data_IF_291212531358
#
_entry.id   IF_291212531358
#
_cell.length_a   1.000
_cell.length_b   1.000
_cell.length_c   1.000
_cell.angle_alpha   90.00
_cell.angle_beta   90.00
_cell.angle_gamma   90.00
#
_symmetry.space_group_name_H-M   'P 1'
#
loop_
_entity.id
_entity.type
_entity.pdbx_description
1 polymer ?
#
# COMPACT_ATOMS: atom_id res chain seq x y z
N UNK A 1 -16.25 43.74 -37.12
CA UNK A 1 -17.33 42.39 -36.89
C UNK A 1 -17.02 41.33 -37.52
N UNK A 2 -16.05 40.17 -36.81
CA UNK A 2 -16.17 39.29 -37.31
C UNK A 2 -15.41 38.29 -36.77
N UNK A 3 -15.65 37.60 -35.16
CA UNK A 3 -15.05 36.60 -35.08
C UNK A 3 -14.68 35.35 -36.17
N UNK A 4 -13.45 34.95 -35.86
CA UNK A 4 -12.51 33.82 -36.45
C UNK A 4 -11.72 33.34 -35.43
N UNK A 5 -12.86 32.43 -34.52
CA UNK A 5 -12.33 31.31 -33.77
C UNK A 5 -12.22 30.08 -34.45
N UNK A 6 -10.87 29.91 -34.91
CA UNK A 6 -10.08 28.36 -35.43
C UNK A 6 -10.53 27.16 -34.41
N UNK A 7 -11.29 26.40 -34.37
CA UNK A 7 -11.41 25.18 -34.29
C UNK A 7 -10.73 24.39 -33.51
N UNK A 8 -10.52 24.62 -32.24
CA UNK A 8 -10.08 23.64 -31.41
C UNK A 8 -10.69 22.53 -31.60
N UNK A 9 -9.82 21.22 -32.21
CA UNK A 9 -10.90 19.66 -32.60
C UNK A 9 -10.84 19.19 -30.62
N UNK A 10 -11.87 18.04 -31.12
CA UNK A 10 -12.40 17.87 -29.46
C UNK A 10 -11.09 16.14 -29.10
N UNK A 11 -10.36 16.21 -29.82
CA UNK A 11 -9.43 15.97 -29.49
C UNK A 11 -8.36 16.41 -28.50
N UNK A 12 -8.32 17.87 -28.49
CA UNK A 12 -6.90 18.81 -28.09
C UNK A 12 -7.68 18.79 -26.59
N UNK A 13 -9.09 19.05 -26.46
CA UNK A 13 -9.73 19.47 -25.24
C UNK A 13 -9.66 18.33 -24.07
N UNK A 14 -9.24 16.59 -24.72
CA UNK A 14 -9.77 15.69 -23.59
C UNK A 14 -8.01 15.41 -23.50
N UNK A 15 -6.53 15.88 -24.02
CA UNK A 15 -5.62 15.69 -23.65
C UNK A 15 -5.03 17.21 -22.56
N UNK A 16 -5.98 17.88 -22.58
CA UNK A 16 -5.67 19.04 -22.03
C UNK A 16 -6.33 19.01 -20.19
N UNK A 17 -7.70 18.25 -20.06
CA UNK A 17 -8.23 17.68 -19.26
C UNK A 17 -7.39 16.37 -18.49
N UNK A 18 -7.20 15.52 -18.95
CA UNK A 18 -5.71 14.87 -18.91
C UNK A 18 -4.73 15.40 -18.30
N UNK A 19 -3.60 15.98 -18.73
CA UNK A 19 -2.52 16.93 -18.44
C UNK A 19 -2.87 17.77 -16.99
N UNK A 20 -4.24 18.56 -16.64
CA UNK A 20 -4.28 19.28 -16.25
C UNK A 20 -4.62 18.16 -14.91
N UNK A 21 -5.58 17.06 -15.27
CA UNK A 21 -6.00 16.42 -13.85
C UNK A 21 -4.41 15.59 -13.63
N UNK A 22 -3.94 15.34 -14.26
CA UNK A 22 -2.68 14.68 -13.69
C UNK A 22 -1.73 15.25 -13.14
N UNK A 23 -1.09 16.49 -13.51
CA UNK A 23 -1.06 17.92 -12.40
C UNK A 23 -1.19 18.27 -11.01
N UNK A 24 -2.89 18.00 -10.72
CA UNK A 24 -3.04 18.53 -9.64
C UNK A 24 -3.32 17.25 -9.12
N UNK A 25 -3.55 15.96 -9.48
CA UNK A 25 -3.55 14.85 -8.54
C UNK A 25 -1.88 14.36 -7.97
N UNK A 26 -0.68 14.89 -8.56
CA UNK A 26 0.89 14.64 -8.09
C UNK A 26 0.62 16.10 -7.01
N UNK A 27 -0.20 16.89 -6.90
CA UNK A 27 -0.05 18.00 -6.05
C UNK A 27 -1.25 17.59 -4.83
N UNK A 28 -1.75 17.72 -5.08
CA UNK A 28 -3.13 17.48 -3.95
C UNK A 28 -3.86 15.76 -3.62
N UNK A 29 -3.43 14.57 -4.17
CA UNK A 29 -3.39 13.43 -4.03
C UNK A 29 -2.12 12.76 -3.50
N UNK A 30 -1.94 12.33 -2.28
CA UNK A 30 -0.86 11.70 -1.50
C UNK A 30 -0.99 9.79 -1.99
N UNK A 31 -2.06 9.43 -2.41
CA UNK A 31 -1.65 8.18 -3.08
C UNK A 31 -2.58 8.10 -4.09
N UNK A 32 -1.80 8.04 -5.53
CA UNK A 32 -2.87 7.60 -6.37
C UNK A 32 -3.73 6.44 -6.66
N UNK A 33 -4.82 6.56 -7.01
CA UNK A 33 -5.93 5.50 -7.11
C UNK A 33 -6.81 5.13 -8.64
N UNK A 34 -6.44 4.01 -8.82
CA UNK A 34 -6.85 3.45 -10.13
C UNK A 34 -7.61 2.37 -9.96
N UNK A 35 -8.51 2.67 -11.71
CA UNK A 35 -10.13 1.86 -11.51
C UNK A 35 -9.80 0.19 -11.42
N UNK A 36 -10.57 -0.11 -11.21
CA UNK A 36 -10.66 -1.82 -11.05
C UNK A 36 -11.57 -2.08 -12.51
N UNK A 37 -10.86 -2.33 -13.03
CA UNK A 37 -11.74 -3.19 -14.96
C UNK A 37 -11.99 -4.61 -14.87
N UNK A 38 -12.39 -4.85 -13.40
CA UNK A 38 -12.72 -6.18 -13.20
C UNK A 38 -13.67 -6.94 -14.16
N UNK A 39 -14.64 -6.55 -14.57
CA UNK A 39 -15.61 -6.92 -15.91
C UNK A 39 -14.52 -7.34 -16.84
N UNK A 40 -13.65 -6.27 -17.40
CA UNK A 40 -12.56 -6.35 -18.79
C UNK A 40 -11.46 -7.33 -18.26
N UNK A 41 -10.96 -7.40 -17.38
CA UNK A 41 -10.20 -8.22 -16.77
C UNK A 41 -10.33 -9.65 -16.94
N UNK A 42 -11.89 -10.09 -16.19
CA UNK A 42 -12.31 -11.27 -16.79
C UNK A 42 -12.58 -11.57 -17.57
N UNK A 43 -13.42 -10.73 -18.96
CA UNK A 43 -13.64 -11.08 -19.98
C UNK A 43 -12.14 -11.52 -21.24
N UNK A 44 -11.32 -10.73 -20.61
CA UNK A 44 -9.84 -10.86 -21.27
C UNK A 44 -9.58 -12.41 -20.77
N UNK A 45 -9.39 -12.82 -19.66
CA UNK A 45 -9.63 -14.13 -19.17
C UNK A 45 -9.94 -15.49 -19.67
N UNK A 46 -11.69 -15.40 -19.88
CA UNK A 46 -12.58 -15.82 -20.75
C UNK A 46 -12.32 -16.37 -21.90
N UNK A 47 -12.25 -14.85 -22.63
CA UNK A 47 -11.37 -15.00 -24.24
C UNK A 47 -10.07 -15.59 -24.19
N UNK A 48 -9.54 -15.59 -23.78
CA UNK A 48 -7.95 -16.28 -23.82
C UNK A 48 -8.59 -18.05 -23.30
N UNK A 49 -9.21 -18.54 -22.75
CA UNK A 49 -9.56 -19.33 -22.43
C UNK A 49 -9.81 -20.38 -23.46
N UNK A 50 -10.84 -19.72 -24.30
CA UNK A 50 -11.76 -19.82 -25.25
C UNK A 50 -11.18 -20.48 -26.14
N UNK A 51 -9.91 -19.67 -26.59
CA UNK A 51 -9.13 -19.69 -27.84
C UNK A 51 -8.11 -20.90 -27.42
N UNK A 52 -7.43 -21.54 -25.82
CA UNK A 52 -6.53 -22.18 -25.87
C UNK A 52 -7.25 -23.44 -25.96
N UNK A 53 -9.07 -23.33 -26.20
CA UNK A 53 -10.04 -24.89 -25.86
C UNK A 53 -9.91 -25.28 -27.55
N UNK A 54 -10.03 -24.15 -28.55
CA UNK A 54 -10.34 -23.81 -29.46
C UNK A 54 -8.72 -24.47 -30.07
N UNK A 55 -8.04 -23.92 -29.87
CA UNK A 55 -6.24 -24.91 -30.49
C UNK A 55 -6.04 -26.17 -29.83
N UNK A 56 -6.42 -26.44 -28.14
CA UNK A 56 -6.24 -27.65 -27.87
C UNK A 56 -7.18 -28.52 -29.02
N UNK A 57 -8.62 -28.09 -29.18
CA UNK A 57 -9.20 -29.22 -30.01
C UNK A 57 -8.56 -29.02 -31.98
N UNK A 58 -7.83 -27.63 -32.10
CA UNK A 58 -7.51 -28.31 -33.51
C UNK A 58 -6.23 -29.18 -33.56
N UNK A 59 -5.36 -29.24 -32.36
CA UNK A 59 -4.41 -30.26 -31.99
C UNK A 59 -4.86 -31.49 -32.01
N UNK A 60 -5.88 -31.83 -30.98
CA UNK A 60 -6.25 -33.47 -30.89
C UNK A 60 -6.71 -33.66 -32.52
N UNK A 61 -7.35 -32.73 -33.14
CA UNK A 61 -8.31 -32.85 -34.95
C UNK A 61 -6.99 -33.14 -35.89
N UNK A 62 -5.46 -32.96 -35.54
CA UNK A 62 -4.76 -33.40 -36.52
C UNK A 62 -4.53 -32.30 -37.13
N UNK A 63 -5.34 -31.45 -37.20
CA UNK A 63 -5.63 -30.26 -38.19
C UNK A 63 -4.62 -28.99 -38.42
N UNK A 64 -3.45 -28.86 -37.07
CA UNK A 64 -2.65 -27.75 -37.08
C UNK A 64 -1.42 -28.03 -37.80
N UNK A 65 -1.13 -27.18 -37.97
CA UNK A 65 0.27 -26.25 -38.85
C UNK A 65 1.56 -26.84 -38.14
N UNK A 66 2.38 -27.89 -38.42
CA UNK A 66 3.37 -28.24 -37.38
C UNK A 66 4.03 -27.31 -37.41
N UNK A 67 4.54 -26.51 -37.75
CA UNK A 67 5.28 -25.01 -37.87
C UNK A 67 4.53 -23.86 -37.14
N UNK A 68 3.58 -23.59 -37.03
CA UNK A 68 2.80 -22.05 -36.46
C UNK A 68 2.63 -22.49 -35.10
N UNK A 69 1.83 -23.37 -35.22
CA UNK A 69 1.61 -23.72 -34.00
C UNK A 69 1.72 -23.82 -32.66
N UNK A 70 3.31 -24.39 -32.80
CA UNK A 70 3.96 -24.21 -31.02
C UNK A 70 4.50 -22.68 -30.51
N UNK A 71 4.76 -21.63 -31.64
CA UNK A 71 4.51 -20.26 -31.39
C UNK A 71 3.48 -19.44 -31.00
N UNK A 72 2.73 -20.03 -31.42
CA UNK A 72 0.85 -19.45 -30.97
C UNK A 72 0.80 -20.24 -29.93
N UNK A 73 1.19 -21.36 -29.48
CA UNK A 73 0.32 -22.11 -28.04
C UNK A 73 1.22 -21.02 -27.20
N UNK A 74 2.58 -21.17 -27.33
CA UNK A 74 2.94 -20.61 -26.55
C UNK A 74 2.81 -19.48 -26.32
N UNK A 75 2.44 -18.20 -26.91
CA UNK A 75 2.16 -16.97 -26.84
C UNK A 75 0.82 -16.88 -25.93
N UNK A 76 -0.48 -17.65 -26.53
CA UNK A 76 -1.72 -17.52 -25.68
C UNK A 76 -1.46 -18.24 -24.34
N UNK A 77 -0.62 -19.42 -24.00
CA UNK A 77 -0.23 -19.72 -22.92
C UNK A 77 0.55 -18.61 -22.24
N UNK A 78 1.34 -17.44 -22.27
CA UNK A 78 1.91 -16.98 -21.77
C UNK A 78 0.81 -15.44 -21.57
N UNK A 79 0.50 -14.87 -22.59
CA UNK A 79 -1.17 -14.10 -22.65
C UNK A 79 -2.07 -14.27 -21.24
N UNK A 80 -2.14 -15.65 -21.53
CA UNK A 80 -3.71 -16.19 -20.45
C UNK A 80 -2.84 -16.51 -19.29
N UNK A 81 -1.46 -16.91 -18.49
CA UNK A 81 -1.24 -16.92 -17.61
C UNK A 81 -0.35 -15.18 -17.12
N UNK A 82 0.01 -14.66 -18.15
CA UNK A 82 0.07 -12.89 -17.65
C UNK A 82 -1.08 -12.11 -17.33
N UNK A 83 -2.18 -12.34 -17.88
CA UNK A 83 -3.95 -12.08 -17.95
C UNK A 83 -4.22 -12.54 -16.56
N UNK A 84 -4.26 -13.88 -16.07
CA UNK A 84 -4.45 -14.42 -14.46
C UNK A 84 -3.62 -13.57 -13.78
N UNK A 85 -1.81 -13.23 -13.62
CA UNK A 85 -1.45 -12.89 -12.52
C UNK A 85 -1.61 -11.29 -12.54
N UNK A 86 -1.67 -10.71 -13.87
CA UNK A 86 -2.27 -9.31 -13.49
C UNK A 86 -3.70 -8.87 -12.91
N UNK A 87 -4.75 -9.89 -13.15
CA UNK A 87 -6.01 -9.64 -12.52
C UNK A 87 -6.07 -10.15 -10.61
N UNK A 88 -4.89 -11.01 -10.25
CA UNK A 88 -4.76 -11.50 -9.20
C UNK A 88 -4.33 -10.41 -8.41
N UNK A 89 -2.64 -9.74 -9.25
CA UNK A 89 -2.13 -8.16 -8.90
C UNK A 89 -3.20 -7.32 -8.40
N UNK A 90 -3.65 -6.87 -9.54
CA UNK A 90 -4.84 -6.05 -9.28
C UNK A 90 -5.85 -5.98 -8.53
N UNK A 91 -6.06 -7.20 -8.05
CA UNK A 91 -7.15 -7.76 -6.30
C UNK A 91 -6.80 -7.91 -5.47
N UNK A 92 -5.44 -7.90 -5.38
CA UNK A 92 -4.36 -7.90 -3.81
C UNK A 92 -4.38 -6.16 -3.74
N UNK A 93 -4.68 -5.45 -4.58
CA UNK A 93 -4.52 -3.96 -3.70
C UNK A 93 -5.27 -3.84 -2.73
N UNK A 94 -5.51 -3.11 -1.93
CA UNK A 94 -6.31 -2.11 -1.29
C UNK A 94 -7.72 -1.86 -1.90
N UNK A 95 -8.83 -1.86 -1.12
CA UNK A 95 -10.01 -1.08 -2.45
C UNK A 95 -10.18 0.31 -1.62
N UNK A 96 -10.90 1.13 -2.45
CA UNK A 96 -11.46 1.90 -1.39
C UNK A 96 -12.53 1.61 -0.52
N UNK A 97 -12.78 2.81 0.86
CA UNK A 97 -13.96 2.29 1.31
C UNK A 97 -15.47 3.48 0.55
N UNK A 98 -16.56 2.54 0.71
CA UNK A 98 -17.38 3.22 -0.28
C UNK A 98 -17.89 4.59 -0.37
N UNK A 99 -17.50 5.42 0.92
CA UNK A 99 -17.67 6.85 0.68
C UNK A 99 -16.80 7.21 0.27
N UNK A 100 -15.49 6.78 -0.09
CA UNK A 100 -14.25 6.91 -0.38
C UNK A 100 -14.41 7.21 -1.62
N UNK A 101 -15.00 5.96 -2.60
CA UNK A 101 -15.46 5.98 -3.82
C UNK A 101 -16.07 6.98 -4.18
N UNK A 102 -17.66 6.93 -3.59
CA UNK A 102 -18.40 8.23 -3.94
C UNK A 102 -17.39 9.17 -4.35
N UNK A 103 -16.90 10.16 -3.31
CA UNK A 103 -16.33 11.27 -3.15
C UNK A 103 -15.25 11.07 -4.56
N UNK A 104 -14.46 10.07 -4.88
CA UNK A 104 -13.90 10.03 -6.00
C UNK A 104 -14.25 10.13 -7.25
N UNK A 105 -15.37 9.72 -7.58
CA UNK A 105 -16.68 9.71 -8.69
C UNK A 105 -17.20 10.89 -8.34
N UNK A 106 -17.42 11.63 -7.87
CA UNK A 106 -17.47 13.01 -7.68
C UNK A 106 -16.81 13.89 -8.67
N UNK A 107 -15.54 13.69 -7.86
CA UNK A 107 -14.10 14.34 -8.12
C UNK A 107 -13.97 14.11 -9.82
N UNK A 108 -13.98 12.99 -10.16
CA UNK A 108 -13.54 12.89 -11.52
C UNK A 108 -14.92 13.32 -12.34
N UNK A 109 -15.93 12.75 -12.04
CA UNK A 109 -17.01 13.59 -12.95
C UNK A 109 -16.56 14.94 -12.93
N UNK A 110 -16.31 15.89 -12.52
CA UNK A 110 -16.45 16.99 -12.20
C UNK A 110 -15.30 17.61 -13.01
N UNK A 111 -13.94 16.39 -12.93
CA UNK A 111 -12.96 17.33 -13.95
C UNK A 111 -12.80 16.62 -15.37
N UNK A 112 -13.83 15.70 -15.65
CA UNK A 112 -13.63 15.24 -16.67
C UNK A 112 -15.17 14.98 -17.33
N UNK A 113 -15.36 15.97 -17.58
CA UNK A 113 -17.25 16.17 -18.32
C UNK A 113 -17.26 15.40 -19.62
N UNK A 114 -16.34 16.03 -20.63
CA UNK A 114 -16.13 15.21 -21.81
C UNK A 114 -16.20 13.44 -21.72
N UNK A 115 -15.49 12.82 -20.79
CA UNK A 115 -16.17 11.64 -20.67
C UNK A 115 -16.75 10.94 -20.51
N UNK A 116 -18.12 12.09 -19.45
CA UNK A 116 -19.11 11.32 -19.08
C UNK A 116 -20.69 12.01 -20.00
N UNK A 117 -20.10 13.23 -20.95
CA UNK A 117 -20.60 13.43 -21.99
C UNK A 117 -20.51 12.04 -23.52
N UNK A 118 -19.67 11.81 -23.38
CA UNK A 118 -19.51 10.58 -24.30
C UNK A 118 -19.71 9.38 -23.93
N UNK A 119 -19.42 9.03 -23.18
CA UNK A 119 -19.60 7.63 -22.29
C UNK A 119 -21.10 7.39 -21.19
N UNK A 120 -22.16 7.69 -21.56
CA UNK A 120 -23.08 7.82 -21.21
C UNK A 120 -23.84 6.50 -21.04
N UNK A 121 -23.92 5.49 -21.58
CA UNK A 121 -24.24 4.47 -21.21
C UNK A 121 -23.36 3.41 -20.67
N UNK A 122 -22.28 3.74 -20.19
CA UNK A 122 -21.25 2.61 -19.68
C UNK A 122 -21.30 3.24 -18.62
N UNK A 123 -21.53 4.33 -18.48
CA UNK A 123 -21.06 4.80 -16.85
C UNK A 123 -19.50 4.81 -16.44
N UNK A 124 -18.93 5.93 -17.04
CA UNK A 124 -17.17 5.58 -16.91
C UNK A 124 -16.73 5.23 -15.59
N UNK A 125 -17.28 6.03 -14.65
CA UNK A 125 -16.62 6.14 -13.26
C UNK A 125 -17.18 4.98 -12.54
N UNK A 126 -18.40 4.19 -12.96
CA UNK A 126 -19.01 3.50 -11.83
C UNK A 126 -18.15 2.47 -11.50
N UNK A 127 -17.35 2.35 -11.04
CA UNK A 127 -16.51 0.99 -10.76
C UNK A 127 -15.65 1.36 -9.73
N UNK A 128 -15.18 -0.50 -8.80
CA UNK A 128 -14.14 0.03 -7.53
C UNK A 128 -12.71 0.39 -7.92
N UNK A 129 -12.31 1.11 -6.81
CA UNK A 129 -11.31 2.00 -6.83
C UNK A 129 -10.21 1.42 -5.97
N UNK A 130 -8.91 1.12 -6.20
CA UNK A 130 -7.87 0.87 -5.64
C UNK A 130 -7.00 1.51 -5.30
N UNK A 131 -6.64 1.92 -4.18
CA UNK A 131 -5.01 2.54 -3.62
C UNK A 131 -4.19 1.85 -4.87
N UNK A 132 -3.02 2.79 -5.18
CA UNK A 132 -1.94 2.17 -6.22
C UNK A 132 -0.90 1.96 -5.11
N UNK A 133 -0.86 0.69 -4.80
CA UNK A 133 0.13 0.50 -3.58
C UNK A 133 1.65 1.04 -4.24
N UNK A 134 1.68 2.53 -3.26
CA UNK A 134 3.49 2.83 -3.57
C UNK A 134 4.28 1.48 -2.28
N UNK A 135 5.03 1.07 -2.62
CA UNK A 135 5.62 -0.11 -1.41
C UNK A 135 6.02 0.94 -0.17
N UNK A 136 5.49 1.92 -0.17
CA UNK A 136 5.94 2.96 0.96
C UNK A 136 4.56 2.50 2.19
N UNK A 137 3.03 2.39 1.44
CA UNK A 137 2.13 2.16 3.02
C UNK A 137 2.63 0.53 4.04
N UNK A 138 3.51 1.03 4.66
CA UNK A 138 4.14 0.11 5.41
C UNK A 138 3.32 -0.39 6.88
N UNK A 139 2.52 -1.54 6.52
CA UNK A 139 1.26 -1.62 7.28
C UNK A 139 1.53 -1.81 9.02
N UNK A 140 2.86 -1.69 9.31
CA UNK A 140 3.56 -1.55 10.46
C UNK A 140 3.24 -0.12 11.26
N UNK A 141 2.97 0.91 10.28
CA UNK A 141 2.34 2.51 10.51
C UNK A 141 0.70 2.13 10.83
N UNK A 142 0.13 1.16 10.57
CA UNK A 142 -1.29 1.59 10.81
C UNK A 142 -1.81 1.43 11.91
N UNK A 143 -1.04 0.32 13.07
CA UNK A 143 -1.23 -0.14 14.34
C UNK A 143 -0.70 0.93 15.10
N UNK A 144 0.15 1.61 14.90
CA UNK A 144 0.45 3.03 15.61
C UNK A 144 -0.32 3.88 15.55
N UNK A 145 -0.73 3.83 14.46
CA UNK A 145 -1.86 4.87 13.88
C UNK A 145 -3.39 4.92 14.78
N UNK A 146 -3.90 3.18 14.77
CA UNK A 146 -5.18 2.79 15.43
C UNK A 146 -4.65 2.94 16.66
N UNK A 147 -3.42 2.81 17.19
CA UNK A 147 -3.37 2.95 18.65
C UNK A 147 -3.22 4.33 18.84
N UNK A 148 -2.74 5.27 18.54
CA UNK A 148 -2.69 6.44 18.40
C UNK A 148 -4.25 7.16 18.52
N UNK A 149 -4.43 6.73 17.55
CA UNK A 149 -6.56 6.81 17.21
C UNK A 149 -7.53 6.33 18.63
N UNK A 150 -6.89 5.60 19.42
CA UNK A 150 -7.18 5.33 20.36
C UNK A 150 -7.34 6.05 21.64
N UNK A 151 -5.72 6.53 22.02
CA UNK A 151 -5.06 7.46 22.97
C UNK A 151 -5.34 9.04 22.68
N UNK A 152 -5.00 9.27 22.00
CA UNK A 152 -4.87 10.74 21.56
C UNK A 152 -6.11 11.47 21.59
N UNK A 153 -5.82 12.69 22.41
CA UNK A 153 -7.43 13.54 22.47
C UNK A 153 -7.47 14.30 21.27
N UNK A 154 -9.49 14.01 21.26
CA UNK A 154 -10.02 14.41 19.73
C UNK A 154 -9.35 15.72 19.22
N UNK A 155 -9.34 16.60 19.78
CA UNK A 155 -8.34 18.31 19.19
C UNK A 155 -7.43 18.05 18.38
N UNK A 156 -6.38 16.89 18.37
CA UNK A 156 -5.60 16.62 17.43
C UNK A 156 -5.93 15.94 16.04
N UNK A 157 -6.79 15.10 16.68
CA UNK A 157 -7.04 13.65 15.39
C UNK A 157 -7.53 14.51 14.53
N UNK A 158 -8.27 15.59 14.58
CA UNK A 158 -8.97 16.16 13.15
C UNK A 158 -8.20 17.31 12.56
N UNK A 159 -8.18 17.23 11.00
CA UNK A 159 -7.74 18.55 10.56
C UNK A 159 -8.82 19.83 10.08
N UNK A 160 -8.31 21.09 9.70
CA UNK A 160 -9.36 22.11 10.14
C UNK A 160 -10.17 22.32 9.08
N UNK A 161 -9.70 21.55 7.99
CA UNK A 161 -10.72 21.58 7.18
C UNK A 161 -11.89 20.09 7.20
N UNK A 162 -11.20 19.19 7.44
CA UNK A 162 -12.31 18.02 7.91
C UNK A 162 -13.60 18.20 9.18
N UNK A 163 -13.00 18.89 10.02
CA UNK A 163 -13.73 19.59 11.38
C UNK A 163 -14.90 20.40 10.40
N UNK A 164 -14.70 20.93 9.42
CA UNK A 164 -15.55 22.10 8.70
C UNK A 164 -16.71 21.25 8.20
N UNK A 165 -16.37 20.34 7.46
CA UNK A 165 -16.70 19.74 6.35
C UNK A 165 -17.98 18.29 7.38
N UNK A 166 -17.28 17.77 8.71
CA UNK A 166 -18.11 17.03 9.01
C UNK A 166 -18.56 16.96 10.69
N UNK A 167 -19.22 18.35 11.17
CA UNK A 167 -19.20 18.87 12.13
C UNK A 167 -20.28 18.28 13.09
N UNK A 168 -21.26 16.84 12.70
CA UNK A 168 -22.07 15.96 12.82
C UNK A 168 -21.07 14.68 13.45
N UNK A 169 -20.08 14.44 12.98
CA UNK A 169 -19.21 13.13 13.11
C UNK A 169 -18.33 13.21 13.90
N UNK A 170 -17.56 15.15 14.29
CA UNK A 170 -17.14 15.22 14.89
C UNK A 170 -17.71 15.26 16.49
N UNK A 171 -19.23 15.77 16.48
CA UNK A 171 -19.75 15.76 17.86
C UNK A 171 -20.14 13.95 18.31
N UNK A 172 -20.54 13.56 17.35
CA UNK A 172 -20.78 11.58 17.62
C UNK A 172 -19.54 11.47 18.24
N UNK A 173 -18.26 11.68 17.56
CA UNK A 173 -17.11 11.46 18.42
C UNK A 173 -16.54 9.96 17.42
N UNK A 174 -16.97 9.83 16.19
CA UNK A 174 -16.48 8.88 15.48
C UNK A 174 -15.22 9.18 14.62
N UNK A 175 -14.36 8.47 14.68
CA UNK A 175 -13.03 8.52 14.57
C UNK A 175 -12.64 9.16 13.33
N UNK A 176 -11.63 10.11 12.95
CA UNK A 176 -11.38 10.48 11.77
C UNK A 176 -11.05 9.23 10.65
N UNK A 177 -11.31 9.97 9.55
CA UNK A 177 -10.66 9.31 8.15
C UNK A 177 -9.85 9.56 7.51
N UNK A 178 -9.21 10.82 7.47
CA UNK A 178 -8.30 11.44 7.02
C UNK A 178 -7.05 11.96 8.45
N UNK A 179 -6.11 10.94 8.74
CA UNK A 179 -5.41 11.98 9.36
C UNK A 179 -4.49 12.93 8.81
N UNK A 180 -4.25 14.19 9.74
CA UNK A 180 -3.40 15.58 9.42
C UNK A 180 -2.13 14.99 9.44
N UNK A 181 -1.97 15.63 8.27
CA UNK A 181 -0.49 15.65 7.65
C UNK A 181 0.56 15.73 8.93
N UNK A 182 0.42 16.62 9.68
CA UNK A 182 1.39 16.51 10.94
C UNK A 182 1.65 15.67 11.85
N UNK A 183 0.22 14.87 12.10
CA UNK A 183 -0.02 13.67 12.85
C UNK A 183 0.59 12.63 12.27
N UNK A 184 0.97 12.27 10.97
CA UNK A 184 1.33 11.21 10.36
C UNK A 184 3.10 11.21 10.19
N UNK A 185 3.35 12.60 10.07
CA UNK A 185 4.72 12.84 10.56
C UNK A 185 5.04 12.80 11.73
N UNK A 186 4.69 12.99 12.55
CA UNK A 186 4.08 12.59 14.21
C UNK A 186 4.89 11.31 14.43
N UNK A 187 3.87 10.48 13.78
CA UNK A 187 3.60 9.08 14.31
C UNK A 187 4.78 7.90 13.51
N UNK A 188 5.16 8.67 12.85
CA UNK A 188 6.52 7.97 11.60
C UNK A 188 7.80 8.36 12.51
N UNK A 189 7.84 9.76 13.04
CA UNK A 189 9.16 10.21 13.90
C UNK A 189 9.05 9.01 15.19
N UNK A 190 7.78 9.10 16.24
CA UNK A 190 7.57 8.20 17.29
C UNK A 190 8.48 7.34 17.19
N UNK A 191 7.59 6.18 15.88
CA UNK A 191 8.05 4.45 15.80
C UNK A 191 8.99 4.71 15.49
N UNK A 192 9.89 5.33 14.81
CA UNK A 192 11.69 5.48 14.34
C UNK A 192 12.25 5.91 15.59
N UNK A 193 11.95 6.67 16.77
CA UNK A 193 12.79 7.19 18.17
C UNK A 193 12.61 5.58 18.70
N UNK A 194 11.29 5.08 19.09
CA UNK A 194 10.77 3.95 19.78
C UNK A 194 11.97 3.10 19.06
N UNK A 195 11.91 2.56 17.52
CA UNK A 195 12.87 1.43 17.27
C UNK A 195 14.44 1.84 17.26
N UNK A 196 14.62 3.03 17.22
CA UNK A 196 16.44 3.23 18.15
C UNK A 196 16.27 3.11 19.53
N UNK A 197 15.58 3.72 20.41
CA UNK A 197 15.18 3.27 21.65
C UNK A 197 15.65 2.04 22.16
N UNK A 198 14.69 1.13 21.48
CA UNK A 198 14.39 -0.06 21.65
C UNK A 198 15.73 -1.14 21.45
N UNK A 199 16.82 -0.68 20.12
CA UNK A 199 17.83 -0.91 20.00
C UNK A 199 18.98 -0.44 20.95
N UNK A 200 19.57 0.84 21.74
CA UNK A 200 20.31 1.73 21.87
C UNK A 200 19.88 2.04 24.10
N UNK A 201 18.87 1.54 23.87
CA UNK A 201 18.22 1.11 25.78
C UNK A 201 18.87 -0.15 26.24
N UNK A 202 19.33 -1.23 25.66
CA UNK A 202 19.83 -2.22 26.24
C UNK A 202 21.67 -2.10 26.64
N UNK A 203 21.73 -1.41 25.02
CA UNK A 203 23.50 -1.14 24.98
C UNK A 203 23.95 -0.26 26.34
N UNK A 204 23.36 0.84 26.58
CA UNK A 204 23.08 2.12 27.56
C UNK A 204 23.11 1.43 28.87
N UNK A 205 22.02 0.57 29.30
CA UNK A 205 22.76 -0.65 30.47
C UNK A 205 23.06 -1.04 30.76
N UNK A 206 24.03 -1.95 29.93
CA UNK A 206 25.40 -2.74 30.05
C UNK A 206 26.82 -2.01 30.01
N UNK A 207 26.88 -0.51 29.39
CA UNK A 207 27.56 0.45 29.64
C UNK A 207 27.76 0.98 31.03
N UNK A 208 26.69 1.32 31.83
CA UNK A 208 26.34 1.96 32.86
C UNK A 208 26.18 0.93 34.02
N UNK A 209 26.25 -0.40 34.18
CA UNK A 209 26.35 -1.47 34.94
C UNK A 209 27.59 -2.92 34.64
N UNK A 210 28.52 -2.78 34.07
CA UNK A 210 28.90 -3.94 33.29
C UNK A 210 29.26 -5.57 34.60
N UNK A 211 28.54 -6.16 34.81
CA UNK A 211 27.79 -7.44 34.93
C UNK A 211 27.87 -8.69 34.09
N UNK A 212 28.09 -9.61 34.23
CA UNK A 212 27.69 -10.60 33.41
C UNK A 212 26.34 -11.29 33.34
N UNK A 213 26.20 -11.41 34.39
CA UNK A 213 24.78 -12.09 34.84
C UNK A 213 23.81 -10.96 34.47
N UNK A 214 23.94 -9.33 34.54
CA UNK A 214 23.14 -8.23 34.45
C UNK A 214 22.53 -8.38 33.13
N UNK A 215 23.46 -8.54 32.25
CA UNK A 215 23.74 -8.24 30.42
C UNK A 215 23.00 -9.18 30.31
N UNK A 216 23.22 -10.80 30.75
CA UNK A 216 22.26 -12.01 30.09
C UNK A 216 20.74 -11.72 30.38
N UNK A 217 20.14 -11.06 31.46
CA UNK A 217 18.93 -10.76 31.91
C UNK A 217 18.20 -9.80 31.46
N UNK A 218 19.11 -8.47 31.50
CA UNK A 218 18.70 -7.37 30.19
C UNK A 218 18.75 -8.07 29.04
N UNK A 219 19.65 -8.33 28.15
CA UNK A 219 19.32 -8.87 26.68
C UNK A 219 17.90 -9.86 26.39
N UNK A 220 17.79 -10.71 27.43
CA UNK A 220 17.21 -11.74 27.16
C UNK A 220 15.28 -10.91 27.59
N UNK A 221 15.29 -10.39 28.20
CA UNK A 221 14.27 -9.30 28.71
C UNK A 221 13.73 -8.49 27.62
N UNK A 222 14.81 -7.89 26.92
CA UNK A 222 14.59 -6.87 25.87
C UNK A 222 13.94 -7.60 24.34
N UNK A 223 14.50 -8.98 24.74
CA UNK A 223 14.54 -9.59 23.27
C UNK A 223 13.32 -9.83 23.35
N UNK A 224 12.66 -10.79 24.45
CA UNK A 224 11.15 -10.94 24.38
C UNK A 224 10.36 -10.08 24.58
N UNK A 225 10.54 -8.78 25.05
CA UNK A 225 9.62 -7.82 25.40
C UNK A 225 9.51 -6.66 23.60
N UNK A 226 10.75 -7.11 22.70
CA UNK A 226 10.88 -6.85 21.21
C UNK A 226 10.05 -7.89 20.30
N UNK A 227 10.02 -9.12 21.07
CA UNK A 227 9.33 -10.39 19.81
C UNK A 227 7.85 -10.22 20.49
N UNK A 228 7.43 -9.69 21.39
CA UNK A 228 6.13 -9.81 22.22
C UNK A 228 5.46 -8.34 21.19
N UNK A 229 6.22 -7.32 21.22
CA UNK A 229 5.98 -6.06 20.82
C UNK A 229 5.47 -6.12 19.08
N UNK A 230 6.30 -6.89 18.48
CA UNK A 230 6.47 -7.57 16.97
C UNK A 230 5.06 -8.19 16.97
N UNK A 231 4.76 -9.08 18.10
CA UNK A 231 3.94 -10.21 17.55
C UNK A 231 2.69 -10.38 17.45
N UNK A 232 1.98 -9.22 18.85
CA UNK A 232 1.36 -8.24 19.16
C UNK A 232 1.03 -6.72 18.28
N UNK A 233 2.29 -6.17 17.98
CA UNK A 233 1.66 -4.80 17.17
C UNK A 233 1.75 -4.81 15.85
N UNK A 234 2.32 -5.58 15.14
CA UNK A 234 2.50 -5.61 13.87
C UNK A 234 2.34 -6.66 12.98
N UNK A 235 1.14 -6.58 12.24
CA UNK A 235 0.80 -7.15 10.97
C UNK A 235 1.88 -7.68 10.16
N UNK A 236 2.64 -8.21 10.52
CA UNK A 236 4.34 -9.08 9.48
C UNK A 236 3.71 -10.04 9.25
N UNK A 237 4.30 -11.11 8.49
CA UNK A 237 4.18 -12.02 7.94
C UNK A 237 5.41 -13.01 8.74
N UNK A 238 5.06 -14.30 9.21
CA UNK A 238 5.58 -15.15 10.35
C UNK A 238 7.35 -15.23 9.80
N UNK A 239 7.52 -15.20 9.12
CA UNK A 239 9.05 -14.70 8.30
C UNK A 239 9.51 -13.67 8.28
N UNK A 240 8.97 -12.41 8.54
CA UNK A 240 9.67 -11.04 8.63
C UNK A 240 9.64 -10.93 10.28
N UNK A 241 9.03 -11.48 11.27
CA UNK A 241 8.91 -11.43 12.80
C UNK A 241 10.29 -12.15 13.11
N UNK A 242 10.32 -13.63 12.45
CA UNK A 242 11.20 -14.37 12.62
C UNK A 242 12.41 -13.74 12.13
N UNK A 243 12.71 -13.49 11.38
CA UNK A 243 14.05 -12.60 10.79
C UNK A 243 14.55 -11.53 11.68
N UNK A 244 13.22 -10.39 11.64
CA UNK A 244 13.82 -9.36 12.86
C UNK A 244 13.81 -9.70 14.09
N UNK A 245 13.33 -10.98 14.49
CA UNK A 245 13.86 -11.32 16.17
C UNK A 245 14.97 -11.78 15.88
N UNK A 246 15.73 -12.44 14.97
CA UNK A 246 16.28 -13.14 14.83
C UNK A 246 18.34 -11.95 14.74
N UNK A 247 17.65 -10.86 13.66
CA UNK A 247 18.36 -10.09 13.83
C UNK A 247 19.21 -9.15 14.87
N UNK A 248 17.76 -9.06 15.60
CA UNK A 248 17.37 -8.50 16.70
C UNK A 248 18.64 -9.08 17.88
N UNK A 249 18.55 -10.47 17.96
CA UNK A 249 19.10 -11.34 19.04
C UNK A 249 20.86 -10.93 18.43
N UNK A 250 21.16 -11.22 16.89
CA UNK A 250 22.74 -11.21 16.72
C UNK A 250 23.12 -10.32 17.21
N UNK A 251 22.56 -9.02 17.65
CA UNK A 251 23.31 -7.71 17.42
C UNK A 251 23.63 -7.73 19.49
N UNK A 252 22.52 -7.82 19.73
CA UNK A 252 22.36 -8.33 21.53
C UNK A 252 24.00 -9.34 22.00
N UNK A 253 23.16 -10.25 21.06
CA UNK A 253 24.22 -11.63 21.51
C UNK A 253 25.72 -11.09 21.57
N UNK A 254 26.12 -10.38 20.04
CA UNK A 254 27.44 -9.94 19.86
C UNK A 254 27.67 -8.66 20.68
N UNK A 255 26.98 -7.81 21.37
CA UNK A 255 27.23 -6.67 22.79
C UNK A 255 27.76 -7.29 23.75
N UNK A 256 26.59 -8.36 24.44
CA UNK A 256 27.28 -9.40 25.42
C UNK A 256 28.44 -10.45 25.46
N UNK A 257 28.74 -11.07 24.33
CA UNK A 257 30.03 -11.89 24.14
C UNK A 257 31.05 -10.49 24.06
N UNK A 258 31.28 -9.32 23.54
CA UNK A 258 32.84 -8.54 23.59
C UNK A 258 32.51 -8.14 24.94
N UNK A 259 31.57 -7.88 25.61
CA UNK A 259 31.68 -7.48 27.18
C UNK A 259 32.30 -8.08 28.45
N UNK A 260 32.00 -9.61 27.27
CA UNK A 260 32.44 -11.06 28.80
C UNK A 260 33.85 -10.83 28.21
N UNK A 261 34.70 -10.59 27.11
CA UNK A 261 36.24 -10.74 26.73
C UNK A 261 36.92 -10.14 27.30
N UNK A 262 36.54 -8.96 27.57
CA UNK A 262 37.50 -7.82 28.38
C UNK A 262 37.38 -7.97 30.28
N UNK A 263 36.82 -8.44 30.47
CA UNK A 263 36.99 -9.10 32.31
C UNK A 263 37.69 -10.38 32.25
N UNK A 264 38.18 -10.97 31.98
CA UNK A 264 39.02 -12.08 31.67
C UNK A 264 40.94 -11.85 31.31
N UNK A 265 41.13 -11.07 30.91
CA UNK A 265 42.18 -10.61 30.41
C UNK A 265 43.14 -9.55 31.51
N UNK A 266 42.46 -9.20 32.24
CA UNK A 266 43.19 -8.44 33.64
C UNK A 266 43.36 -9.96 34.88
N UNK A 267 43.98 -10.62 34.73
CA UNK A 267 45.08 -11.84 36.06
C UNK A 267 45.97 -12.04 35.59
#
# INVERSE_FOLDING_TARGET
MNDFHLGQSPENFHGQELTDYVDQSIKDEEVFHYFGFEYLHRLNIVSLQNQLIALRESIAAGTCNRDQDPDRLKCLLSDYTNAVRNYNYVRQGQRLSPQETETRKLRLKSKFPSMVLRHRKTRPFESHYYYLQDGNSDSKVEFFRDFLRRHLPRRWTYTKEERHNRLQEYQQGKPPLQISKAVDKTVRLGVSLLAVAALVAPMCIMILNPSMTKSLITSSLFMIAFAVGISFGMKTSNSETLVATATYSAVLVVFVGTNSGSSSGAS
#
